data_IF_503884582458
#
_entry.id   IF_503884582458
#
_cell.length_a   1.000
_cell.length_b   1.000
_cell.length_c   1.000
_cell.angle_alpha   90.00
_cell.angle_beta   90.00
_cell.angle_gamma   90.00
#
_symmetry.space_group_name_H-M   'P 1'
#
loop_
_entity.id
_entity.type
_entity.pdbx_description
1 polymer ?
#
# COMPACT_ATOMS: atom_id res chain seq x y z
N UNK A 1 -48.86 -18.07 -51.30
CA UNK A 1 -48.58 -18.38 -50.42
C UNK A 1 -47.30 -17.55 -49.52
N UNK A 2 -47.59 -16.57 -49.16
CA UNK A 2 -46.53 -16.05 -48.95
C UNK A 2 -45.33 -16.06 -47.79
N UNK A 3 -44.22 -16.49 -48.03
CA UNK A 3 -43.29 -17.03 -47.21
C UNK A 3 -43.15 -15.52 -46.12
N UNK A 4 -43.57 -15.66 -45.07
CA UNK A 4 -43.01 -14.64 -43.69
C UNK A 4 -41.41 -14.65 -43.70
N UNK A 5 -41.03 -13.64 -44.06
CA UNK A 5 -39.62 -13.61 -43.89
C UNK A 5 -39.23 -13.50 -42.25
N UNK A 6 -39.12 -14.27 -41.35
CA UNK A 6 -39.14 -13.43 -40.02
C UNK A 6 -37.43 -13.93 -39.39
N UNK A 7 -36.68 -14.24 -40.54
CA UNK A 7 -35.15 -14.67 -40.62
C UNK A 7 -34.55 -13.30 -39.97
N UNK A 8 -35.06 -12.36 -40.71
CA UNK A 8 -33.56 -10.79 -40.25
C UNK A 8 -34.22 -10.08 -38.18
N UNK A 9 -35.25 -10.21 -37.98
CA UNK A 9 -35.98 -10.23 -36.59
C UNK A 9 -35.24 -10.80 -35.56
N UNK A 10 -34.96 -12.35 -35.86
CA UNK A 10 -34.69 -12.92 -34.90
C UNK A 10 -33.07 -13.01 -34.99
N UNK A 11 -32.40 -12.50 -35.58
CA UNK A 11 -31.24 -11.87 -35.87
C UNK A 11 -30.76 -10.97 -35.47
N UNK A 12 -31.51 -9.75 -35.52
CA UNK A 12 -30.95 -8.32 -35.00
C UNK A 12 -31.65 -8.23 -33.31
N UNK A 13 -32.18 -9.03 -33.20
CA UNK A 13 -32.57 -9.35 -31.38
C UNK A 13 -31.29 -10.03 -30.87
N UNK A 14 -30.92 -11.13 -31.23
CA UNK A 14 -29.67 -11.84 -30.84
C UNK A 14 -28.64 -11.02 -30.51
N UNK A 15 -27.82 -10.38 -31.56
CA UNK A 15 -27.06 -8.99 -32.07
C UNK A 15 -27.34 -8.00 -30.67
N UNK A 16 -28.38 -7.78 -30.29
CA UNK A 16 -28.94 -6.76 -29.44
C UNK A 16 -28.70 -7.17 -27.85
N UNK A 17 -28.87 -8.53 -27.45
CA UNK A 17 -28.97 -8.77 -26.23
C UNK A 17 -27.03 -9.18 -26.38
N UNK A 18 -26.58 -9.21 -27.41
CA UNK A 18 -25.22 -9.92 -26.57
C UNK A 18 -24.08 -9.12 -26.26
N UNK A 19 -24.65 -7.35 -27.59
CA UNK A 19 -23.90 -5.94 -27.04
C UNK A 19 -24.21 -5.39 -25.34
N UNK A 20 -25.71 -6.10 -25.11
CA UNK A 20 -26.34 -5.48 -23.89
C UNK A 20 -25.81 -6.06 -22.47
N UNK A 21 -24.92 -7.71 -22.71
CA UNK A 21 -24.46 -8.06 -21.97
C UNK A 21 -22.68 -7.82 -22.00
N UNK A 22 -22.51 -7.55 -22.81
CA UNK A 22 -20.74 -7.15 -22.77
C UNK A 22 -20.78 -6.07 -22.12
N UNK A 23 -22.21 -4.70 -22.74
CA UNK A 23 -21.78 -3.52 -21.81
C UNK A 23 -22.41 -3.72 -20.39
N UNK A 24 -22.97 -4.46 -20.06
CA UNK A 24 -23.60 -4.40 -19.03
C UNK A 24 -22.52 -5.16 -17.80
N UNK A 25 -21.56 -6.46 -18.39
CA UNK A 25 -20.17 -6.85 -18.41
C UNK A 25 -19.38 -5.92 -17.76
N UNK A 26 -19.60 -4.77 -18.84
CA UNK A 26 -18.49 -3.86 -18.17
C UNK A 26 -18.84 -2.92 -17.37
N UNK A 27 -19.79 -2.59 -17.27
CA UNK A 27 -20.22 -1.58 -16.05
C UNK A 27 -20.43 -2.40 -14.58
N UNK A 28 -20.78 -4.03 -14.93
CA UNK A 28 -20.89 -4.44 -13.74
C UNK A 28 -19.25 -4.86 -12.69
N UNK A 29 -18.39 -4.99 -13.72
CA UNK A 29 -16.66 -4.78 -13.18
C UNK A 29 -16.11 -3.58 -13.35
N UNK A 30 -16.80 -2.21 -13.36
CA UNK A 30 -15.99 -0.84 -13.32
C UNK A 30 -15.78 -0.43 -14.35
N UNK A 31 -15.51 -1.81 -15.66
CA UNK A 31 -15.21 -0.63 -16.69
C UNK A 31 -13.51 -1.01 -16.65
N UNK A 32 -12.72 -0.60 -18.35
CA UNK A 32 -11.28 -0.83 -17.75
C UNK A 32 -10.43 0.16 -16.88
N UNK A 33 -11.17 1.50 -17.14
CA UNK A 33 -11.04 2.82 -16.23
C UNK A 33 -10.27 2.36 -14.57
N UNK A 34 -11.53 1.84 -14.30
CA UNK A 34 -11.49 1.51 -12.77
C UNK A 34 -10.30 0.35 -12.40
N UNK A 35 -10.46 -0.66 -13.14
CA UNK A 35 -9.18 -1.74 -13.14
C UNK A 35 -8.11 -1.44 -13.19
N UNK A 36 -7.98 0.01 -14.39
CA UNK A 36 -6.27 0.64 -14.20
C UNK A 36 -6.15 1.12 -13.17
N UNK A 37 -6.82 2.40 -12.82
CA UNK A 37 -6.71 2.99 -11.51
C UNK A 37 -6.42 2.02 -10.34
N UNK A 38 -7.48 1.16 -10.25
CA UNK A 38 -7.21 -0.19 -8.97
C UNK A 38 -6.00 -1.03 -8.76
N UNK A 39 -5.40 -1.01 -10.01
CA UNK A 39 -3.56 -1.78 -10.35
C UNK A 39 -3.19 -0.69 -9.84
N UNK A 40 -3.33 0.78 -10.23
CA UNK A 40 -2.27 2.02 -9.68
C UNK A 40 -2.21 1.93 -8.10
N UNK A 41 -3.69 1.77 -7.66
CA UNK A 41 -4.00 2.08 -6.10
C UNK A 41 -2.67 0.63 -5.35
N UNK A 42 -3.18 -0.39 -5.92
CA UNK A 42 -2.41 -1.61 -5.10
C UNK A 42 -0.22 -1.41 -5.39
N UNK A 43 -0.39 -0.78 -6.32
CA UNK A 43 0.64 -0.42 -6.30
C UNK A 43 1.76 0.34 -5.54
N UNK A 44 0.85 1.72 -5.38
CA UNK A 44 0.74 2.88 -4.51
C UNK A 44 0.83 2.17 -2.38
N UNK A 45 -0.14 1.26 -2.68
CA UNK A 45 -0.34 0.78 -1.40
C UNK A 45 1.01 -0.61 -1.00
N UNK A 46 1.25 -1.83 -2.11
CA UNK A 46 2.70 -1.92 -1.87
C UNK A 46 3.91 -1.17 -1.63
N UNK A 47 4.22 0.06 -2.25
CA UNK A 47 4.78 0.80 -2.13
C UNK A 47 4.79 1.45 -0.45
N UNK A 48 3.58 2.08 0.08
CA UNK A 48 3.38 2.02 1.17
C UNK A 48 3.43 1.30 2.44
N UNK A 49 3.69 0.10 2.36
CA UNK A 49 3.64 -0.84 2.69
C UNK A 49 5.33 -1.16 3.01
N UNK A 50 5.94 -1.15 1.75
CA UNK A 50 7.60 -1.16 2.18
C UNK A 50 8.15 0.08 2.58
N UNK A 51 7.64 1.34 2.32
CA UNK A 51 8.05 2.42 3.15
C UNK A 51 7.78 2.22 5.10
N UNK A 52 6.73 1.58 4.90
CA UNK A 52 6.71 1.42 6.80
C UNK A 52 7.35 0.14 7.49
N UNK A 53 7.51 -0.75 6.51
CA UNK A 53 8.75 -1.66 6.58
C UNK A 53 9.78 -1.05 6.63
N UNK A 54 10.27 -0.62 5.80
CA UNK A 54 11.97 -0.19 5.80
C UNK A 54 12.26 0.74 6.71
N UNK A 55 11.16 1.61 7.13
CA UNK A 55 11.00 2.65 8.60
C UNK A 55 11.17 1.95 9.83
N UNK A 56 10.05 0.54 9.83
CA UNK A 56 10.04 -0.06 11.09
C UNK A 56 11.57 -1.10 10.95
N UNK A 57 12.46 -1.27 10.27
CA UNK A 57 13.67 -2.40 10.00
C UNK A 57 14.74 -1.19 10.74
N UNK A 58 14.39 -0.09 10.17
CA UNK A 58 15.65 1.33 10.99
C UNK A 58 15.78 1.57 12.25
N UNK A 59 14.16 1.46 12.76
CA UNK A 59 14.12 1.76 14.26
C UNK A 59 14.22 0.70 14.99
N UNK A 60 13.95 -0.43 14.61
CA UNK A 60 14.28 -1.57 14.89
C UNK A 60 16.05 -1.82 15.38
N UNK A 61 16.88 -1.23 14.36
CA UNK A 61 18.55 -1.39 14.53
C UNK A 61 19.08 0.02 15.37
N UNK A 62 18.47 1.14 15.03
CA UNK A 62 18.66 2.11 15.74
C UNK A 62 17.88 2.61 17.01
N UNK A 63 16.66 1.78 17.33
CA UNK A 63 15.79 2.91 18.42
C UNK A 63 15.43 3.81 18.25
N UNK A 64 15.38 4.68 17.09
CA UNK A 64 14.91 5.72 16.59
C UNK A 64 14.00 5.97 15.48
N UNK A 65 13.00 6.63 14.95
CA UNK A 65 12.66 6.77 13.89
C UNK A 65 13.54 7.58 12.83
N UNK A 66 13.63 7.08 11.41
CA UNK A 66 14.76 7.61 10.63
C UNK A 66 13.83 9.31 10.60
N UNK A 67 15.20 9.81 10.33
CA UNK A 67 14.96 11.19 10.13
C UNK A 67 14.04 11.66 9.15
N UNK A 68 14.52 10.82 7.69
CA UNK A 68 14.13 10.41 6.73
C UNK A 68 13.91 9.25 5.83
N UNK A 69 13.70 8.90 4.41
CA UNK A 69 13.68 7.88 4.35
C UNK A 69 14.58 7.46 3.62
N UNK A 70 15.85 8.32 2.95
CA UNK A 70 16.72 7.85 2.55
C UNK A 70 17.83 6.90 3.64
N UNK A 71 17.40 8.13 5.44
CA UNK A 71 18.69 7.27 6.59
C UNK A 71 17.64 6.07 6.89
N UNK A 72 16.51 5.93 6.46
CA UNK A 72 16.22 4.13 6.55
C UNK A 72 16.76 3.77 5.86
N UNK A 73 16.56 3.85 4.70
CA UNK A 73 17.51 2.48 3.15
C UNK A 73 18.37 2.99 3.76
N UNK A 74 19.43 3.57 4.16
CA UNK A 74 21.03 3.85 4.40
C UNK A 74 21.38 3.01 5.86
N UNK A 75 20.60 2.61 6.63
CA UNK A 75 20.37 1.49 7.54
C UNK A 75 20.51 -0.10 7.46
N UNK A 76 21.66 -0.28 7.76
CA UNK A 76 21.98 -1.57 7.82
C UNK A 76 20.85 -2.45 8.52
N UNK A 77 20.46 -3.64 7.37
CA UNK A 77 19.63 -5.12 7.50
C UNK A 77 20.06 -5.46 8.70
N UNK A 78 19.95 -5.76 10.03
CA UNK A 78 20.57 -7.11 10.88
C UNK A 78 19.56 -8.05 10.48
N UNK A 79 20.43 -8.71 9.75
CA UNK A 79 19.59 -10.20 9.10
C UNK A 79 19.13 -10.67 10.12
N UNK A 80 19.68 -10.39 11.66
CA UNK A 80 19.20 -11.51 13.03
C UNK A 80 18.39 -10.95 13.21
N UNK A 81 17.86 -9.49 13.25
CA UNK A 81 16.77 -9.58 13.65
C UNK A 81 15.51 -9.80 12.68
N UNK A 82 14.79 -11.35 12.53
CA UNK A 82 13.73 -11.79 12.24
C UNK A 82 12.87 -11.32 12.65
N UNK A 83 12.20 -10.72 13.54
CA UNK A 83 11.15 -10.81 14.91
C UNK A 83 9.83 -10.06 14.10
N UNK A 84 9.94 -9.26 12.82
CA UNK A 84 9.34 -8.56 11.90
C UNK A 84 9.94 -9.03 10.50
N UNK A 85 8.84 -10.16 9.73
CA UNK A 85 9.32 -10.53 8.47
C UNK A 85 9.58 -9.33 7.23
N UNK A 86 9.34 -8.38 7.58
CA UNK A 86 9.52 -6.75 7.46
C UNK A 86 11.23 -6.74 6.49
N UNK A 87 11.86 -6.89 7.26
CA UNK A 87 13.88 -6.59 7.31
C UNK A 87 14.01 -7.56 6.26
N UNK A 88 13.34 -8.46 5.71
CA UNK A 88 14.58 -9.81 5.28
C UNK A 88 14.09 -9.35 3.44
N UNK A 89 12.95 -8.81 3.14
CA UNK A 89 12.03 -9.13 1.48
C UNK A 89 11.70 -7.31 1.14
N UNK A 90 11.82 -6.50 1.91
CA UNK A 90 11.24 -4.74 1.30
C UNK A 90 12.74 -4.28 0.45
N UNK A 91 11.97 -4.54 -0.96
CA UNK A 91 13.27 -3.82 -2.44
C UNK A 91 13.12 -2.62 -2.14
N UNK A 92 13.93 -2.01 -1.11
CA UNK A 92 13.95 -0.42 -1.51
C UNK A 92 13.85 0.32 -2.65
N UNK A 93 14.85 -0.53 -3.84
CA UNK A 93 15.55 0.21 -4.95
C UNK A 93 13.82 0.57 -5.87
N UNK A 94 14.24 1.81 -6.26
CA UNK A 94 12.82 1.98 -6.87
C UNK A 94 12.17 3.17 -6.48
N UNK A 95 11.94 2.61 -5.09
CA UNK A 95 10.52 3.77 -4.39
C UNK A 95 11.30 5.26 -4.57
N UNK A 96 10.30 6.11 -5.02
CA UNK A 96 10.73 7.06 -4.73
C UNK A 96 9.93 7.83 -3.75
N UNK A 97 10.27 8.02 -2.61
CA UNK A 97 9.50 8.80 -1.41
C UNK A 97 10.12 10.58 -1.12
N UNK A 98 8.92 11.19 -1.12
CA UNK A 98 9.12 12.97 -0.89
C UNK A 98 8.96 13.21 0.45
N UNK A 99 9.92 14.13 0.52
CA UNK A 99 9.67 15.06 1.79
C UNK A 99 8.64 16.00 1.98
N UNK A 100 7.34 15.92 2.73
CA UNK A 100 6.53 16.75 3.05
C UNK A 100 4.80 16.27 4.06
N UNK A 101 4.25 16.99 3.53
CA UNK A 101 2.94 16.89 4.60
C UNK A 101 2.19 15.83 3.76
N UNK A 102 2.11 16.06 2.23
CA UNK A 102 1.22 15.17 1.33
C UNK A 102 1.53 15.18 0.06
N UNK A 103 1.66 14.14 -0.36
CA UNK A 103 2.02 13.81 -1.76
C UNK A 103 1.18 14.36 -3.08
N UNK A 104 1.89 15.32 -3.92
CA UNK A 104 1.24 16.09 -5.14
C UNK A 104 0.39 15.13 -6.27
N UNK A 105 1.13 14.12 -6.37
CA UNK A 105 0.41 13.23 -7.88
C UNK A 105 -0.43 11.86 -7.43
N UNK A 106 -1.02 11.12 -7.66
CA UNK A 106 -1.87 10.15 -7.55
C UNK A 106 -0.14 8.86 -7.84
N UNK A 107 -0.08 8.26 -6.86
CA UNK A 107 1.21 7.07 -6.55
C UNK A 107 2.28 7.09 -6.13
N UNK A 108 2.26 9.28 -6.29
CA UNK A 108 3.43 10.04 -5.36
C UNK A 108 3.35 9.17 -3.69
N UNK A 109 3.95 9.59 -2.87
CA UNK A 109 4.77 8.92 -1.09
C UNK A 109 5.04 10.16 -0.77
N UNK A 110 4.80 10.30 0.72
CA UNK A 110 5.48 11.03 1.68
C UNK A 110 5.51 9.84 2.53
N UNK A 111 7.15 10.54 3.39
CA UNK A 111 7.54 10.21 5.06
C UNK A 111 7.76 11.44 5.49
N UNK A 112 7.66 11.35 6.99
CA UNK A 112 8.11 12.55 7.78
C UNK A 112 7.90 11.73 9.29
N UNK A 113 9.44 11.85 9.82
CA UNK A 113 9.16 11.69 11.30
C UNK A 113 8.78 12.51 12.12
N UNK A 114 7.55 12.22 12.96
CA UNK A 114 6.63 13.21 13.81
C UNK A 114 7.34 13.13 15.40
N UNK A 115 7.94 12.07 15.95
CA UNK A 115 8.52 11.63 16.94
C UNK A 115 9.48 10.48 16.70
N UNK A 116 10.28 10.22 17.97
CA UNK A 116 11.49 9.48 17.84
C UNK A 116 11.05 7.80 18.09
N UNK A 117 9.43 7.82 18.28
CA UNK A 117 9.23 5.95 18.13
C UNK A 117 7.46 6.42 16.46
N UNK A 118 7.74 7.14 15.93
CA UNK A 118 6.59 7.96 15.37
C UNK A 118 6.77 8.62 14.24
N UNK A 119 5.73 8.07 13.24
CA UNK A 119 6.41 8.50 11.51
C UNK A 119 4.98 8.70 10.81
N UNK A 120 4.80 9.11 9.71
CA UNK A 120 3.72 9.67 8.88
C UNK A 120 4.19 9.32 7.65
N UNK A 121 3.53 8.35 6.73
CA UNK A 121 3.34 8.11 5.59
C UNK A 121 2.10 8.07 4.73
N UNK A 122 2.32 8.89 3.88
CA UNK A 122 1.10 9.37 2.90
C UNK A 122 1.14 8.68 1.78
N UNK A 123 0.09 8.39 1.17
CA UNK A 123 0.08 7.89 -0.56
C UNK A 123 -1.03 8.57 -0.88
N UNK A 124 -1.08 8.57 -2.41
CA UNK A 124 -2.16 9.57 -3.37
C UNK A 124 -3.16 8.53 -4.22
N UNK A 125 -3.78 7.92 -3.23
CA UNK A 125 -4.61 7.04 -4.57
C UNK A 125 -5.80 7.81 -5.40
N UNK A 126 -6.16 6.73 -6.21
CA UNK A 126 -7.02 6.94 -6.75
C UNK A 126 -8.88 6.51 -6.56
N UNK A 127 -8.79 5.73 -6.65
CA UNK A 127 -10.14 5.40 -6.16
C UNK A 127 -10.61 4.96 -4.73
N UNK A 128 -11.53 5.23 -4.31
CA UNK A 128 -11.68 4.89 -2.71
C UNK A 128 -10.87 2.99 -2.41
N UNK A 129 -10.86 3.21 -1.46
CA UNK A 129 -10.77 2.26 -0.96
C UNK A 129 -11.33 1.18 -0.08
N UNK A 130 -11.41 0.32 -0.38
CA UNK A 130 -12.47 -1.18 0.81
C UNK A 130 -11.66 -2.44 0.36
N UNK A 131 -11.61 -3.03 1.63
CA UNK A 131 -10.62 -4.40 2.24
C UNK A 131 -10.92 -5.12 1.23
N UNK A 132 -12.75 -5.45 1.07
CA UNK A 132 -13.24 -6.34 0.41
C UNK A 132 -13.03 -6.69 -1.04
N UNK A 133 -12.01 -5.95 -1.67
CA UNK A 133 -12.16 -5.69 -3.03
C UNK A 133 -10.68 -6.84 -3.75
N UNK A 134 -11.45 -7.20 -4.78
CA UNK A 134 -10.45 -8.48 -5.07
C UNK A 134 -8.83 -8.36 -5.57
N UNK A 135 -8.12 -8.66 -5.03
CA UNK A 135 -6.45 -8.26 -5.42
C UNK A 135 -6.26 -7.34 -4.31
N UNK A 136 -6.72 -6.98 -2.92
CA UNK A 136 -5.80 -6.31 -2.12
C UNK A 136 -4.80 -7.43 -1.11
N UNK A 137 -4.00 -6.46 -1.13
CA UNK A 137 -2.51 -7.87 -0.73
C UNK A 137 -1.97 -6.85 1.01
N UNK A 138 -2.68 -7.62 2.10
CA UNK A 138 -3.18 -6.95 3.60
C UNK A 138 -1.61 -7.37 3.71
N UNK A 139 -0.74 -6.94 3.37
CA UNK A 139 1.09 -6.92 3.73
C UNK A 139 1.30 -6.76 5.49
N UNK A 140 0.32 -5.68 6.15
CA UNK A 140 1.01 -4.88 7.32
C UNK A 140 -0.20 -4.58 8.04
N UNK A 141 -1.07 -4.93 7.89
CA UNK A 141 -2.43 -4.76 8.59
C UNK A 141 -2.12 -5.49 9.85
N UNK A 142 -1.99 -6.41 9.97
CA UNK A 142 -1.74 -7.08 11.51
C UNK A 142 -0.81 -6.59 12.39
N UNK A 143 -0.17 -5.58 12.21
CA UNK A 143 0.92 -4.30 12.68
C UNK A 143 -0.18 -3.45 12.83
N UNK A 144 -0.34 -2.94 11.67
CA UNK A 144 -1.04 -1.97 12.00
C UNK A 144 -2.47 -2.16 10.69
N UNK A 145 -3.33 -2.12 11.89
CA UNK A 145 -4.81 -2.13 11.39
C UNK A 145 -5.59 -0.95 11.24
N UNK A 146 -5.14 0.51 11.16
CA UNK A 146 -5.42 1.28 10.50
C UNK A 146 -5.16 1.45 8.59
N UNK A 147 -4.29 0.54 8.27
CA UNK A 147 -4.42 0.18 6.94
C UNK A 147 -5.42 -0.18 6.40
N UNK A 148 -6.13 -1.06 6.92
CA UNK A 148 -7.54 -1.51 6.37
C UNK A 148 -8.46 -0.54 6.48
N UNK A 149 -8.66 0.49 7.11
CA UNK A 149 -9.60 1.53 7.27
C UNK A 149 -10.28 1.52 5.71
N UNK A 150 -11.23 1.39 5.36
CA UNK A 150 -11.92 2.50 4.13
C UNK A 150 -11.93 3.97 4.33
N UNK A 151 -11.44 4.28 3.07
CA UNK A 151 -10.94 5.47 2.63
C UNK A 151 -11.71 6.34 1.55
N UNK A 152 -12.08 7.24 1.42
CA UNK A 152 -12.04 7.94 0.00
C UNK A 152 -11.03 8.15 -1.27
N UNK A 153 -11.25 7.92 -2.07
CA UNK A 153 -9.73 8.35 -2.80
C UNK A 153 -9.43 9.53 -2.35
N UNK A 154 -8.23 9.93 -3.01
CA UNK A 154 -6.69 11.14 -2.64
C UNK A 154 -6.45 10.61 -1.83
N UNK A 155 -5.46 11.01 -1.21
CA UNK A 155 -4.02 11.18 -0.42
C UNK A 155 -4.82 10.60 1.40
N UNK A 156 -4.24 9.52 1.32
CA UNK A 156 -4.38 9.20 2.97
C UNK A 156 -2.93 8.92 3.27
N UNK A 157 -3.28 9.48 4.62
CA UNK A 157 -1.42 9.67 5.44
C UNK A 157 -1.72 8.77 6.84
N UNK A 158 -1.04 7.94 7.10
CA UNK A 158 -1.12 7.06 8.59
C UNK A 158 -0.09 7.60 9.01
N UNK A 159 -0.22 7.98 10.32
CA UNK A 159 0.57 7.96 11.64
C UNK A 159 0.86 6.43 12.50
N UNK A 160 2.12 6.12 12.55
CA UNK A 160 2.78 4.74 12.18
C UNK A 160 3.41 4.90 13.91
N UNK A 161 3.07 4.21 14.76
CA UNK A 161 3.47 4.25 15.70
C UNK A 161 4.72 2.38 15.78
N UNK A 162 5.78 2.83 15.63
CA UNK A 162 6.89 1.87 15.09
C UNK A 162 7.10 1.03 16.34
N UNK A 163 7.25 -0.03 16.38
CA UNK A 163 7.41 -1.26 17.27
C UNK A 163 8.71 -2.03 17.74
N UNK A 164 9.37 -1.66 18.69
CA UNK A 164 10.59 -1.90 18.88
C UNK A 164 10.41 -3.59 19.30
N UNK A 165 11.25 -4.86 18.65
CA UNK A 165 11.13 -6.05 18.83
C UNK A 165 11.26 -6.42 20.55
N UNK A 166 10.69 -6.82 20.70
CA UNK A 166 11.12 -7.18 22.47
C UNK A 166 11.91 -7.95 22.89
N UNK A 167 12.38 -9.21 21.25
CA UNK A 167 13.64 -9.67 21.35
C UNK A 167 14.96 -8.76 20.93
N UNK A 168 14.59 -7.79 20.66
CA UNK A 168 16.08 -6.94 20.24
C UNK A 168 17.54 -7.16 21.50
N UNK A 169 17.74 -8.07 21.85
CA UNK A 169 18.81 -7.89 22.73
C UNK A 169 20.15 -6.88 22.01
N UNK A 170 19.60 -5.60 22.77
CA UNK A 170 20.84 -4.50 22.77
C UNK A 170 21.28 -4.67 24.01
N UNK A 171 22.75 -4.88 23.75
CA UNK A 171 23.08 -5.22 25.01
C UNK A 171 22.92 -3.42 26.21
N UNK A 172 22.57 -3.42 27.10
CA UNK A 172 22.40 -2.66 27.82
C UNK A 172 23.70 -2.35 28.64
N UNK A 173 24.53 -1.38 27.96
CA UNK A 173 25.57 -1.09 28.41
C UNK A 173 25.66 -0.69 29.72
N UNK A 174 26.59 -1.61 30.28
CA UNK A 174 26.84 -1.88 32.07
C UNK A 174 27.38 -0.37 32.32
N UNK A 175 26.46 0.36 32.99
CA UNK A 175 26.70 1.73 33.80
C UNK A 175 28.32 1.15 34.51
N UNK A 176 29.18 0.80 34.40
CA UNK A 176 30.83 1.04 34.97
C UNK A 176 30.46 2.44 36.10
N UNK A 177 30.05 2.09 36.88
CA UNK A 177 30.21 2.95 38.44
C UNK A 177 31.56 2.65 38.86
N UNK A 178 32.42 3.38 38.63
CA UNK A 178 33.81 3.30 39.02
C UNK A 178 33.36 4.50 40.35
N UNK A 179 33.66 3.29 41.74
CA UNK A 179 34.14 4.15 42.96
C UNK A 179 35.74 4.43 43.24
#
# INVERSE_FOLDING_TARGET
MTKRNLGPVLALTGAGIAIAAVIAGFIAVGGPGDARDRRFDDITFSKLNNVIGIAQCAFDTTGEAPANFEAAKATPNSSENKAFPLCGSNDARGIAVTSGSQPANPGDMTYERLAPAQIRACGHFRAPFDVNHAGYTAGLTYLYPQLDEPAPAGVRCYVIDLIKNPNSTEPVADVVITQ
#
